data_IF_753679248209
#
_entry.id   IF_753679248209
#
_cell.length_a   1.000
_cell.length_b   1.000
_cell.length_c   1.000
_cell.angle_alpha   90.00
_cell.angle_beta   90.00
_cell.angle_gamma   90.00
#
_symmetry.space_group_name_H-M   'P 1'
#
loop_
_entity.id
_entity.type
_entity.pdbx_description
1 polymer ?
#
# COMPACT_ATOMS: atom_id res chain seq x y z
N UNK A 1 32.05 -8.40 -21.39
CA UNK A 1 30.40 -7.93 -21.97
C UNK A 1 30.27 -6.67 -20.33
N UNK A 2 31.01 -5.76 -20.14
CA UNK A 2 30.86 -4.77 -19.29
C UNK A 2 29.40 -4.85 -19.04
N UNK A 3 28.20 -5.12 -18.90
CA UNK A 3 27.38 -4.11 -18.53
C UNK A 3 27.52 -3.11 -17.37
N UNK A 4 27.44 -1.84 -17.61
CA UNK A 4 27.36 -0.43 -17.27
C UNK A 4 25.89 -0.55 -17.20
N UNK A 5 25.25 -1.07 -15.88
CA UNK A 5 24.45 -1.01 -15.53
C UNK A 5 24.49 0.56 -15.09
N UNK A 6 23.57 1.28 -15.88
CA UNK A 6 23.39 2.79 -15.37
C UNK A 6 22.77 3.28 -13.94
N UNK A 7 23.22 2.47 -12.90
CA UNK A 7 22.73 2.58 -11.39
C UNK A 7 22.31 4.16 -10.95
N UNK A 8 21.89 5.02 -11.88
CA UNK A 8 21.80 5.80 -11.47
C UNK A 8 20.46 6.63 -11.34
N UNK A 9 19.71 5.85 -12.72
CA UNK A 9 17.88 6.10 -12.34
C UNK A 9 17.62 5.28 -11.22
N UNK A 10 16.31 5.88 -10.52
CA UNK A 10 15.81 5.28 -9.67
C UNK A 10 14.75 4.61 -9.87
N UNK A 11 14.56 3.06 -9.55
CA UNK A 11 13.69 1.84 -9.46
C UNK A 11 12.21 2.47 -9.40
N UNK A 12 11.21 2.78 -10.32
CA UNK A 12 10.09 3.20 -10.36
C UNK A 12 9.12 2.08 -9.62
N UNK A 13 8.29 2.23 -8.64
CA UNK A 13 7.29 1.65 -8.07
C UNK A 13 6.77 0.69 -9.18
N UNK A 14 6.01 0.50 -10.15
CA UNK A 14 5.98 -0.15 -11.20
C UNK A 14 6.65 -1.35 -11.47
N UNK A 15 7.67 -0.88 -11.42
CA UNK A 15 8.53 -2.08 -11.61
C UNK A 15 8.59 -2.88 -10.51
N UNK A 16 8.69 -2.32 -9.33
CA UNK A 16 8.84 -3.21 -8.35
C UNK A 16 7.73 -4.01 -7.95
N UNK A 17 6.21 -3.36 -8.38
CA UNK A 17 5.17 -4.10 -8.43
C UNK A 17 4.66 -5.46 -9.74
N UNK A 18 5.49 -5.03 -10.98
CA UNK A 18 5.55 -6.44 -11.87
C UNK A 18 6.84 -7.15 -10.93
N UNK A 19 7.61 -7.22 -10.60
CA UNK A 19 8.58 -7.86 -9.94
C UNK A 19 7.83 -8.83 -9.06
N UNK A 20 7.34 -8.12 -8.29
CA UNK A 20 6.87 -8.91 -6.67
C UNK A 20 5.64 -9.58 -7.56
N UNK A 21 4.43 -9.53 -8.66
CA UNK A 21 3.63 -9.98 -8.94
C UNK A 21 4.43 -11.19 -10.19
N UNK A 22 5.44 -11.71 -10.72
CA UNK A 22 6.00 -12.64 -11.02
C UNK A 22 6.76 -13.28 -10.37
N UNK A 23 6.95 -13.03 -9.08
CA UNK A 23 7.39 -13.83 -7.72
C UNK A 23 6.11 -14.94 -7.05
N UNK A 24 5.41 -13.57 -7.20
CA UNK A 24 3.79 -14.54 -6.58
C UNK A 24 3.75 -15.79 -7.89
N UNK A 25 3.49 -15.65 -9.01
CA UNK A 25 3.13 -16.59 -9.73
C UNK A 25 4.09 -17.53 -10.04
N UNK A 26 5.44 -17.60 -9.87
CA UNK A 26 6.75 -18.37 -9.85
C UNK A 26 6.06 -19.33 -8.52
N UNK A 27 5.99 -18.42 -7.26
CA UNK A 27 6.44 -19.13 -5.88
C UNK A 27 4.82 -20.16 -6.59
N UNK A 28 3.98 -20.15 -6.79
CA UNK A 28 2.69 -20.85 -6.67
C UNK A 28 2.76 -21.67 -7.62
N UNK A 29 2.95 -22.60 -7.26
CA UNK A 29 3.32 -23.94 -8.30
C UNK A 29 2.00 -24.64 -8.74
N UNK A 30 0.81 -24.65 -7.90
CA UNK A 30 -0.09 -25.50 -8.40
C UNK A 30 -1.40 -24.38 -8.69
N UNK A 31 -1.49 -23.27 -9.29
CA UNK A 31 -2.37 -21.98 -9.70
C UNK A 31 -2.49 -22.92 -11.45
N UNK A 32 -3.43 -22.70 -11.94
CA UNK A 32 -4.09 -22.72 -13.24
C UNK A 32 -3.16 -21.68 -13.82
N UNK A 33 -2.97 -22.18 -15.49
CA UNK A 33 -1.94 -21.24 -16.51
C UNK A 33 -3.17 -19.72 -16.53
N UNK A 34 -4.33 -20.05 -16.48
CA UNK A 34 -5.27 -18.91 -16.58
C UNK A 34 -4.82 -17.28 -16.10
N UNK A 35 -4.84 -18.07 -14.63
CA UNK A 35 -4.70 -17.19 -13.12
C UNK A 35 -3.53 -16.59 -13.20
N UNK A 36 -2.53 -17.36 -13.70
CA UNK A 36 -1.22 -16.36 -13.90
C UNK A 36 -0.92 -15.69 -15.21
N UNK A 37 -1.56 -15.96 -16.10
CA UNK A 37 -1.98 -15.38 -17.23
C UNK A 37 -2.39 -13.58 -16.84
N UNK A 38 -3.59 -13.81 -15.91
CA UNK A 38 -4.58 -12.84 -15.72
C UNK A 38 -3.80 -11.66 -15.06
N UNK A 39 -2.90 -12.49 -13.82
CA UNK A 39 -1.78 -11.39 -12.61
C UNK A 39 -0.99 -10.91 -13.44
N UNK A 40 -0.21 -11.21 -14.45
CA UNK A 40 0.66 -11.09 -15.51
C UNK A 40 -0.06 -9.91 -16.17
N UNK A 41 -1.08 -10.22 -17.02
CA UNK A 41 -1.75 -9.32 -17.77
C UNK A 41 -2.01 -8.05 -16.77
N UNK A 42 -2.45 -8.17 -15.61
CA UNK A 42 -2.89 -6.94 -14.55
C UNK A 42 -1.56 -6.21 -14.49
N UNK A 43 -0.37 -6.91 -14.30
CA UNK A 43 0.76 -6.36 -13.73
C UNK A 43 1.21 -5.28 -14.87
N UNK A 44 1.57 -6.04 -16.02
CA UNK A 44 1.67 -5.72 -17.43
C UNK A 44 1.06 -4.10 -17.50
N UNK A 45 -0.38 -4.30 -17.93
CA UNK A 45 -1.68 -2.96 -17.71
C UNK A 45 -1.19 -1.76 -17.05
N UNK A 46 -1.18 -2.39 -15.60
CA UNK A 46 -1.00 -1.04 -14.71
C UNK A 46 0.55 -0.36 -14.99
N UNK A 47 1.69 -1.18 -15.61
CA UNK A 47 2.83 -0.50 -15.62
C UNK A 47 2.79 0.54 -16.72
N UNK A 48 2.07 -0.01 -18.43
CA UNK A 48 1.84 0.85 -19.07
C UNK A 48 1.05 2.26 -18.55
N UNK A 49 -0.01 1.67 -17.41
CA UNK A 49 -1.20 2.51 -17.63
C UNK A 49 -0.13 3.74 -16.09
N UNK A 50 0.80 3.37 -15.72
CA UNK A 50 1.66 4.31 -14.90
C UNK A 50 2.63 5.09 -15.91
N UNK A 51 2.76 4.09 -16.84
CA UNK A 51 4.00 5.60 -17.33
C UNK A 51 3.32 6.86 -18.23
N UNK A 52 1.86 6.27 -18.59
CA UNK A 52 0.66 7.45 -19.16
C UNK A 52 0.73 8.55 -17.79
N UNK A 53 0.02 7.84 -17.11
CA UNK A 53 -0.31 8.73 -16.01
C UNK A 53 1.16 10.06 -15.48
N UNK A 54 2.39 9.17 -15.35
CA UNK A 54 3.31 10.60 -14.98
C UNK A 54 3.66 10.91 -16.27
N UNK A 55 3.79 10.73 -17.45
CA UNK A 55 3.72 11.29 -18.22
C UNK A 55 2.95 12.32 -19.13
N UNK A 56 1.48 12.70 -18.60
CA UNK A 56 0.50 13.19 -18.34
C UNK A 56 0.84 14.35 -17.39
N UNK A 57 1.10 14.34 -16.44
CA UNK A 57 1.30 15.07 -15.54
C UNK A 57 2.57 16.07 -15.72
N UNK A 58 4.11 14.96 -16.01
CA UNK A 58 5.13 16.02 -16.57
C UNK A 58 4.97 16.68 -17.77
N UNK A 59 4.18 16.64 -18.54
CA UNK A 59 3.39 17.35 -19.88
C UNK A 59 2.59 18.90 -19.27
N UNK A 60 2.18 18.44 -18.20
CA UNK A 60 0.97 19.20 -17.89
C UNK A 60 1.77 20.24 -16.82
N UNK A 61 2.39 20.27 -16.12
CA UNK A 61 3.25 20.78 -15.37
C UNK A 61 4.78 21.48 -16.42
N UNK A 62 5.03 20.59 -17.21
CA UNK A 62 6.31 21.63 -18.06
C UNK A 62 6.37 21.42 -19.41
N UNK A 63 5.36 22.57 -19.90
CA UNK A 63 4.75 22.08 -21.21
C UNK A 63 6.13 22.42 -22.14
N UNK A 64 7.02 23.46 -21.80
CA UNK A 64 8.47 23.44 -22.66
C UNK A 64 9.58 22.34 -22.76
N UNK A 65 9.56 22.35 -23.42
CA UNK A 65 10.54 20.71 -24.00
C UNK A 65 12.09 21.55 -23.76
N UNK A 66 12.34 21.40 -22.25
CA UNK A 66 13.70 21.77 -22.12
C UNK A 66 14.17 20.78 -20.63
N UNK A 67 14.32 19.73 -20.71
CA UNK A 67 14.73 19.19 -19.46
C UNK A 67 15.67 19.81 -18.14
N UNK A 68 16.22 20.49 -18.61
CA UNK A 68 17.03 21.51 -17.62
C UNK A 68 16.70 22.37 -17.32
N UNK A 69 15.30 22.88 -17.30
CA UNK A 69 14.26 23.97 -16.84
C UNK A 69 13.53 23.31 -16.21
N UNK A 70 13.26 21.85 -16.03
CA UNK A 70 11.96 21.60 -15.11
C UNK A 70 12.23 21.84 -13.40
N UNK A 71 12.73 23.32 -13.29
CA UNK A 71 13.06 23.64 -11.76
C UNK A 71 11.83 25.31 -11.51
N UNK A 72 11.69 25.92 -12.99
CA UNK A 72 11.24 27.37 -12.08
C UNK A 72 9.61 26.92 -11.80
N UNK A 73 8.56 26.52 -12.18
CA UNK A 73 6.86 26.68 -11.62
C UNK A 73 7.69 25.53 -10.71
N UNK A 74 7.85 24.45 -10.49
CA UNK A 74 7.80 23.60 -9.23
C UNK A 74 8.85 24.09 -8.19
N UNK A 75 9.86 24.70 -8.22
CA UNK A 75 10.44 25.51 -7.24
C UNK A 75 9.30 26.63 -6.96
N UNK A 76 8.70 27.34 -7.32
CA UNK A 76 7.85 28.84 -7.25
C UNK A 76 6.63 27.54 -6.58
N UNK A 77 6.23 26.48 -6.86
CA UNK A 77 5.34 25.63 -6.34
C UNK A 77 5.73 25.51 -5.09
N UNK A 78 6.85 24.96 -4.39
CA UNK A 78 7.69 24.29 -3.19
C UNK A 78 7.73 25.56 -2.63
N UNK A 79 7.93 26.69 -3.12
CA UNK A 79 7.72 27.78 -2.10
C UNK A 79 6.57 28.26 -1.42
N UNK A 80 5.85 28.07 -2.35
CA UNK A 80 4.21 28.30 -1.72
C UNK A 80 3.67 27.03 -0.82
N UNK A 81 4.90 26.04 -0.26
CA UNK A 81 4.09 24.88 0.47
C UNK A 81 4.53 25.03 1.61
N UNK A 82 3.94 25.21 2.69
CA UNK A 82 4.32 24.88 3.75
C UNK A 82 4.34 23.62 4.81
N UNK A 83 5.70 22.85 4.62
CA UNK A 83 6.44 22.32 5.77
C UNK A 83 6.13 21.89 6.84
N UNK A 84 6.09 23.21 7.22
CA UNK A 84 5.86 23.38 8.74
C UNK A 84 4.57 23.34 9.44
N UNK A 85 3.70 23.62 8.60
CA UNK A 85 2.06 22.59 8.87
C UNK A 85 2.36 21.32 8.46
N UNK A 86 2.63 20.65 7.57
CA UNK A 86 2.77 19.32 6.89
C UNK A 86 3.40 18.39 8.39
N UNK A 87 4.27 18.93 8.64
CA UNK A 87 5.01 18.39 10.29
C UNK A 87 3.88 18.19 11.09
N UNK A 88 2.98 19.68 10.94
CA UNK A 88 2.17 19.64 12.25
C UNK A 88 1.00 18.09 12.24
N UNK A 89 0.67 18.50 10.85
CA UNK A 89 -0.02 17.23 10.88
C UNK A 89 0.26 16.24 11.08
N UNK A 90 1.48 15.75 10.46
CA UNK A 90 2.15 14.40 10.68
C UNK A 90 2.18 14.13 11.72
N UNK A 91 2.85 14.89 13.04
CA UNK A 91 2.55 14.76 14.32
C UNK A 91 1.18 14.87 14.65
N UNK A 92 0.28 15.20 14.65
CA UNK A 92 -1.08 15.16 14.78
C UNK A 92 -1.30 13.48 14.54
N UNK A 93 -1.36 12.85 13.21
CA UNK A 93 -1.99 11.98 13.01
C UNK A 93 -0.89 11.01 14.30
N UNK A 94 0.32 10.80 13.88
CA UNK A 94 1.05 10.08 15.21
C UNK A 94 0.47 10.08 16.50
N UNK A 95 0.24 11.04 16.94
CA UNK A 95 -0.25 11.19 18.36
C UNK A 95 -1.77 10.80 18.29
N UNK A 96 -2.85 11.16 17.54
CA UNK A 96 -3.86 10.12 17.40
C UNK A 96 -3.67 8.53 17.22
N UNK A 97 -3.30 8.04 16.44
CA UNK A 97 -3.02 6.85 16.05
C UNK A 97 -1.93 6.02 17.24
N UNK A 98 -1.14 6.79 18.13
CA UNK A 98 -0.47 5.97 19.33
C UNK A 98 -1.66 5.93 20.20
N UNK A 99 -2.28 6.99 20.83
CA UNK A 99 -3.46 7.29 21.62
C UNK A 99 -4.29 6.29 21.36
N UNK A 100 -5.39 5.96 20.18
CA UNK A 100 -6.28 4.81 19.62
C UNK A 100 -5.44 3.86 20.25
N UNK A 101 -3.97 3.27 19.63
CA UNK A 101 -3.49 2.34 19.70
C UNK A 101 -3.39 1.69 21.57
N UNK A 102 -3.44 2.39 22.12
CA UNK A 102 -3.24 2.43 23.78
C UNK A 102 -4.72 2.01 24.35
N UNK A 103 -5.24 2.89 23.65
CA UNK A 103 -7.14 2.66 23.63
C UNK A 103 -7.36 1.36 23.45
N UNK A 104 -7.49 0.82 22.47
CA UNK A 104 -7.63 -0.56 21.84
C UNK A 104 -7.40 -1.59 22.63
N UNK A 105 -5.82 -1.38 23.40
CA UNK A 105 -5.36 -2.32 24.09
C UNK A 105 -5.97 -2.49 25.74
N UNK A 106 -6.28 -1.28 26.06
CA UNK A 106 -6.72 -1.30 26.75
C UNK A 106 -8.20 -1.98 27.35
N UNK A 107 -8.96 -1.67 26.05
CA UNK A 107 -10.31 -1.93 25.61
C UNK A 107 -10.10 -3.20 25.44
N UNK A 108 -9.14 -4.50 24.93
CA UNK A 108 -9.33 -5.56 24.84
C UNK A 108 -8.76 -6.30 25.95
N UNK A 109 -7.76 -5.14 27.25
CA UNK A 109 -7.62 -5.63 28.43
C UNK A 109 -6.29 -6.97 28.25
N UNK A 110 -6.06 -6.89 26.87
CA UNK A 110 -4.96 -7.77 26.45
C UNK A 110 -4.18 -7.53 25.69
N UNK A 111 -3.47 -8.57 25.35
CA UNK A 111 -2.25 -7.89 23.96
C UNK A 111 -2.66 -8.68 22.93
N UNK A 112 -3.33 -8.65 21.69
CA UNK A 112 -3.23 -9.35 20.53
C UNK A 112 -2.17 -9.93 20.05
N UNK A 113 -1.25 -9.19 19.96
CA UNK A 113 0.24 -10.28 19.70
C UNK A 113 0.48 -11.72 20.21
N UNK A 114 -0.22 -11.69 21.77
CA UNK A 114 0.58 -12.72 22.70
C UNK A 114 -1.01 -13.89 22.77
N UNK A 115 -2.28 -12.98 22.86
CA UNK A 115 -3.19 -14.06 22.75
C UNK A 115 -4.12 -13.38 21.26
N UNK A 116 -4.33 -14.44 20.15
CA UNK A 116 -4.68 -14.00 18.83
C UNK A 116 -6.33 -14.02 19.24
N UNK A 117 -7.14 -14.59 20.18
CA UNK A 117 -8.38 -14.92 20.23
C UNK A 117 -8.94 -13.33 20.87
N UNK A 118 -8.13 -12.75 21.50
CA UNK A 118 -8.70 -11.27 22.01
C UNK A 118 -8.43 -10.64 20.87
N UNK A 119 -8.08 -10.66 19.61
CA UNK A 119 -7.72 -9.72 18.71
C UNK A 119 -9.68 -9.65 17.72
N UNK A 120 -10.46 -10.62 18.50
CA UNK A 120 -11.82 -10.71 18.21
C UNK A 120 -13.05 -9.62 18.60
N UNK A 121 -12.14 -9.12 19.91
CA UNK A 121 -13.00 -8.13 20.59
C UNK A 121 -11.80 -6.42 20.50
N UNK A 122 -11.18 -6.56 19.55
CA UNK A 122 -10.73 -5.45 19.21
C UNK A 122 -11.86 -4.51 18.32
N UNK A 123 -11.53 -3.18 18.73
CA UNK A 123 -12.96 -2.08 17.78
C UNK A 123 -12.17 -1.67 17.28
N UNK A 124 -12.95 -2.40 16.01
CA UNK A 124 -12.58 -1.57 14.49
C UNK A 124 -12.31 -0.43 14.21
N UNK A 125 -13.60 0.46 14.99
CA UNK A 125 -12.94 2.34 14.98
C UNK A 125 -11.54 2.39 15.79
N UNK A 126 -11.38 2.08 16.72
CA UNK A 126 -10.15 2.27 17.19
C UNK A 126 -9.08 1.54 16.88
N UNK A 127 -8.93 0.26 16.08
CA UNK A 127 -8.13 -0.16 14.97
C UNK A 127 -8.05 0.92 13.96
N UNK A 128 -9.11 1.30 13.16
CA UNK A 128 -8.63 2.04 12.40
C UNK A 128 -8.38 3.38 12.15
N UNK A 129 -8.78 4.05 13.42
CA UNK A 129 -7.83 5.56 13.90
C UNK A 129 -6.30 5.05 14.32
N UNK A 130 -5.79 3.87 14.83
CA UNK A 130 -4.75 3.58 15.03
C UNK A 130 -3.46 3.12 13.94
N UNK A 131 -4.52 2.89 12.57
CA UNK A 131 -4.08 2.94 11.42
C UNK A 131 -3.39 4.52 10.85
N UNK A 132 -3.83 5.47 11.29
CA UNK A 132 -3.11 7.12 11.12
C UNK A 132 -1.77 7.02 11.77
N UNK A 133 -1.41 6.28 12.17
CA UNK A 133 0.10 6.17 12.46
C UNK A 133 1.05 5.95 11.60
N UNK A 134 0.79 4.85 10.70
CA UNK A 134 1.93 4.75 9.45
C UNK A 134 2.05 5.79 8.68
N UNK A 135 0.62 6.49 8.54
CA UNK A 135 0.37 7.99 7.64
C UNK A 135 1.42 9.29 8.37
N UNK A 136 0.86 8.85 9.43
CA UNK A 136 1.55 10.46 9.62
C UNK A 136 3.05 10.04 10.40
N UNK A 137 3.61 9.16 10.49
CA UNK A 137 5.24 8.20 10.71
C UNK A 137 5.60 8.83 8.91
N UNK A 138 5.21 8.53 7.97
CA UNK A 138 5.54 8.55 6.49
C UNK A 138 5.77 10.34 5.88
N UNK A 139 4.65 11.26 6.59
CA UNK A 139 4.65 12.32 7.06
C UNK A 139 6.12 13.41 6.89
N UNK A 140 6.07 12.79 8.67
CA UNK A 140 7.00 13.25 9.32
C UNK A 140 8.23 13.01 8.74
N UNK A 141 8.72 11.91 8.36
CA UNK A 141 9.93 11.66 7.83
C UNK A 141 9.99 11.95 6.66
N UNK A 142 8.92 12.48 5.88
CA UNK A 142 9.39 13.35 4.47
C UNK A 142 9.76 15.11 4.59
N UNK A 143 9.02 15.25 5.94
CA UNK A 143 9.20 16.81 6.08
C UNK A 143 10.50 17.10 6.51
N UNK A 144 11.32 16.17 7.66
CA UNK A 144 12.36 16.19 8.35
C UNK A 144 13.42 16.45 7.99
N UNK A 145 14.68 16.74 8.16
CA UNK A 145 16.38 15.91 7.99
C UNK A 145 16.44 15.40 10.06
N UNK A 146 15.80 14.13 9.41
CA UNK A 146 16.42 13.55 10.35
C UNK A 146 17.17 12.84 10.32
N UNK A 147 18.49 11.83 11.05
CA UNK A 147 19.70 11.00 10.72
C UNK A 147 18.66 9.45 10.02
N UNK A 148 19.77 9.17 9.54
CA UNK A 148 19.07 7.65 9.11
C UNK A 148 19.07 6.89 10.55
N UNK A 149 20.00 6.45 11.12
CA UNK A 149 19.52 5.93 12.42
C UNK A 149 18.47 6.45 13.42
N UNK A 150 18.22 6.95 13.16
CA UNK A 150 16.75 8.34 13.93
C UNK A 150 15.49 7.62 13.29
N UNK A 151 15.44 7.68 12.15
CA UNK A 151 14.38 7.54 11.39
C UNK A 151 13.87 6.05 11.44
N UNK A 152 15.53 4.69 11.02
CA UNK A 152 14.99 4.03 10.71
C UNK A 152 14.66 3.08 12.79
N UNK A 153 15.54 3.21 13.85
CA UNK A 153 15.09 3.58 15.26
C UNK A 153 13.71 3.46 15.67
N UNK A 154 13.23 4.89 14.97
CA UNK A 154 11.96 5.39 15.27
C UNK A 154 10.38 4.73 14.65
N UNK A 155 10.88 4.32 13.33
CA UNK A 155 10.04 3.10 12.79
C UNK A 155 10.01 2.12 13.45
N UNK A 156 11.09 1.39 14.14
CA UNK A 156 10.67 -0.01 14.35
C UNK A 156 10.41 0.25 16.40
N UNK A 157 10.24 1.34 16.60
CA UNK A 157 9.60 1.24 17.98
C UNK A 157 8.09 1.77 17.50
N UNK A 158 7.34 2.40 16.51
CA UNK A 158 6.15 2.74 16.10
C UNK A 158 5.63 1.20 15.45
N UNK A 159 6.33 0.45 14.74
CA UNK A 159 6.28 -0.90 14.13
C UNK A 159 5.91 -1.99 15.18
N UNK A 160 6.80 -1.81 16.69
CA UNK A 160 6.51 -2.49 17.70
C UNK A 160 5.31 -2.16 18.10
N UNK A 161 5.06 -0.64 18.75
CA UNK A 161 3.75 -0.72 19.02
C UNK A 161 2.24 -1.18 17.71
N UNK A 162 2.50 -0.57 16.67
CA UNK A 162 1.50 -1.54 15.78
C UNK A 162 1.24 -3.07 15.87
N UNK A 163 2.20 -3.52 16.15
CA UNK A 163 2.52 -4.85 16.22
C UNK A 163 1.49 -5.68 17.51
N UNK A 164 2.35 -4.67 18.24
CA UNK A 164 1.00 -5.05 19.96
C UNK A 164 -0.49 -5.11 19.42
N UNK A 165 -1.07 -4.65 18.37
CA UNK A 165 -2.87 -4.61 18.11
C UNK A 165 -2.44 -5.94 16.86
N UNK A 166 -1.57 -7.44 16.96
CA UNK A 166 -1.61 -8.04 16.00
C UNK A 166 -1.50 -8.46 14.63
N UNK A 167 -1.60 -6.61 14.26
CA UNK A 167 -1.48 -6.27 12.57
C UNK A 167 -0.27 -6.39 11.90
N UNK A 168 0.29 -7.16 11.29
CA UNK A 168 1.33 -7.78 10.54
C UNK A 168 1.15 -7.39 9.14
N UNK A 169 0.47 -7.25 8.76
CA UNK A 169 0.14 -5.79 7.54
C UNK A 169 1.01 -4.34 7.98
N UNK A 170 0.12 -3.85 8.85
CA UNK A 170 0.39 -2.83 9.26
C UNK A 170 2.06 -2.50 9.60
N UNK A 171 2.46 -3.03 10.03
CA UNK A 171 3.59 -3.55 10.52
C UNK A 171 4.81 -2.90 9.40
N UNK A 172 4.26 -3.90 8.15
CA UNK A 172 4.81 -4.00 6.89
C UNK A 172 4.67 -2.53 6.18
N UNK A 173 3.60 -2.11 6.03
CA UNK A 173 3.13 -1.03 5.55
C UNK A 173 4.06 0.21 6.02
N UNK A 174 4.33 0.25 7.39
CA UNK A 174 4.39 1.11 8.13
C UNK A 174 6.05 1.41 8.13
N UNK A 175 6.82 -0.16 8.06
CA UNK A 175 8.58 0.05 7.27
C UNK A 175 8.76 0.49 5.89
N UNK A 176 7.84 -0.75 5.03
CA UNK A 176 7.93 -0.12 3.61
C UNK A 176 7.74 1.02 3.18
N UNK A 177 6.82 1.85 3.49
CA UNK A 177 6.91 3.27 3.58
C UNK A 177 7.72 4.43 4.07
N UNK A 178 8.23 3.85 5.52
CA UNK A 178 9.57 4.68 5.48
C UNK A 178 10.72 4.10 4.26
N UNK A 179 10.81 3.19 3.77
CA UNK A 179 11.88 2.82 3.14
C UNK A 179 11.56 3.71 1.62
N UNK A 180 10.61 3.90 1.41
CA UNK A 180 10.04 4.49 0.32
C UNK A 180 10.19 6.23 0.24
N UNK A 181 10.03 6.53 1.49
CA UNK A 181 10.32 8.30 1.68
C UNK A 181 11.36 7.96 1.65
N UNK A 182 12.25 7.67 2.56
CA UNK A 182 13.45 7.93 2.39
C UNK A 182 14.39 7.18 1.17
N UNK A 183 13.99 6.80 0.23
CA UNK A 183 14.70 6.55 -1.15
C UNK A 183 14.08 7.55 -2.06
N UNK A 184 12.93 8.30 -1.91
CA UNK A 184 12.61 9.24 -3.24
C UNK A 184 13.32 10.59 -2.48
N UNK A 185 13.47 10.37 -1.13
CA UNK A 185 13.87 12.06 -0.55
C UNK A 185 15.72 12.01 -0.65
N UNK A 186 16.03 11.27 -1.41
CA UNK A 186 17.55 11.26 -1.81
C UNK A 186 18.33 10.57 -0.02
N UNK A 187 17.89 10.05 0.36
CA UNK A 187 18.34 9.78 1.65
C UNK A 187 19.33 8.73 1.71
N UNK A 188 18.65 7.61 1.12
CA UNK A 188 19.24 6.85 0.63
C UNK A 188 19.86 6.42 -1.08
N UNK A 189 20.93 5.92 -1.11
CA UNK A 189 21.32 5.11 -2.19
C UNK A 189 20.92 3.97 -3.05
N UNK A 190 20.70 3.80 -4.51
CA UNK A 190 20.03 2.67 -5.02
C UNK A 190 20.78 1.55 -3.81
N UNK A 191 22.28 1.16 -3.39
CA UNK A 191 23.13 0.37 -2.83
C UNK A 191 22.36 -0.21 -1.94
N UNK A 192 22.16 1.32 -1.03
CA UNK A 192 21.84 1.34 0.22
C UNK A 192 20.40 0.88 0.52
N UNK A 193 19.64 0.89 -0.59
CA UNK A 193 17.86 0.39 0.04
C UNK A 193 18.09 -1.26 0.11
N UNK A 194 19.26 -1.71 -0.75
CA UNK A 194 19.05 -3.32 -0.42
C UNK A 194 19.55 -3.33 1.44
N UNK A 195 19.69 -2.97 2.26
CA UNK A 195 19.77 -3.27 3.76
C UNK A 195 18.58 -3.52 4.20
N UNK A 196 17.62 -1.92 4.27
CA UNK A 196 16.53 -2.00 4.84
C UNK A 196 15.34 -2.76 4.45
N UNK A 197 15.42 -3.44 2.84
CA UNK A 197 14.90 -4.05 2.69
C UNK A 197 15.24 -5.90 3.06
N UNK A 198 16.57 -5.94 2.81
CA UNK A 198 16.86 -7.40 3.69
C UNK A 198 16.19 -7.48 5.00
N UNK A 199 16.36 -6.57 5.91
CA UNK A 199 15.85 -6.10 6.91
C UNK A 199 14.28 -6.73 7.42
N UNK A 200 13.49 -5.74 6.23
CA UNK A 200 12.44 -6.54 6.06
C UNK A 200 11.99 -7.57 5.63
N UNK A 201 12.40 -8.16 4.94
CA UNK A 201 12.39 -9.56 4.91
C UNK A 201 12.59 -10.55 5.51
N UNK A 202 14.08 -10.22 6.38
CA UNK A 202 14.14 -11.00 7.67
C UNK A 202 13.20 -10.52 8.98
N UNK A 203 12.38 -9.64 8.91
CA UNK A 203 11.45 -9.37 9.97
C UNK A 203 10.03 -10.38 9.46
N UNK A 204 9.48 -10.37 8.33
CA UNK A 204 8.42 -10.97 7.84
C UNK A 204 8.88 -12.45 8.07
N UNK A 205 10.07 -13.09 7.83
CA UNK A 205 10.46 -14.60 7.98
C UNK A 205 10.25 -14.78 9.40
N UNK A 206 10.74 -13.91 10.49
CA UNK A 206 11.01 -14.56 11.88
C UNK A 206 9.49 -14.79 12.17
N UNK A 207 8.77 -13.40 11.89
CA UNK A 207 7.00 -13.14 12.69
C UNK A 207 6.54 -14.52 11.51
N UNK A 208 6.83 -15.15 10.16
CA UNK A 208 5.88 -16.56 9.98
C UNK A 208 6.69 -17.93 10.39
N UNK A 209 7.83 -17.93 11.04
CA UNK A 209 8.66 -18.78 11.57
C UNK A 209 7.97 -18.81 13.20
N UNK A 210 8.15 -17.69 13.97
CA UNK A 210 7.45 -17.79 15.23
C UNK A 210 5.85 -18.50 15.28
N UNK A 211 5.13 -17.76 14.20
CA UNK A 211 3.94 -18.27 13.86
C UNK A 211 3.48 -19.93 13.75
N UNK A 212 4.01 -19.79 12.90
CA UNK A 212 4.45 -21.95 12.15
C UNK A 212 4.63 -22.78 13.57
N UNK A 213 5.82 -21.95 14.57
CA UNK A 213 6.13 -22.88 16.10
C UNK A 213 5.31 -22.83 16.70
N UNK A 214 4.50 -21.96 16.45
CA UNK A 214 3.34 -21.09 17.71
C UNK A 214 1.52 -22.28 17.18
N UNK A 215 1.48 -23.08 16.32
CA UNK A 215 0.46 -23.17 15.79
C UNK A 215 1.04 -24.66 15.62
N UNK A 216 1.89 -25.24 15.46
CA UNK A 216 2.18 -26.79 15.49
C UNK A 216 2.55 -26.76 14.10
N UNK A 217 2.39 -26.33 12.86
CA UNK A 217 2.00 -25.82 11.58
C UNK A 217 3.64 -26.64 10.47
N UNK A 218 3.46 -28.05 10.46
CA UNK A 218 5.21 -27.92 9.52
C UNK A 218 5.11 -27.17 8.18
N UNK A 219 6.09 -27.00 7.11
CA UNK A 219 6.43 -26.86 6.03
C UNK A 219 6.92 -25.57 6.07
N UNK A 220 7.35 -24.89 5.01
CA UNK A 220 7.72 -23.39 4.58
C UNK A 220 6.84 -22.56 4.31
N UNK A 221 7.03 -21.53 5.51
CA UNK A 221 5.77 -20.62 5.93
C UNK A 221 5.87 -19.22 5.05
N UNK A 222 6.44 -19.13 3.96
CA UNK A 222 6.21 -18.30 3.24
C UNK A 222 5.79 -18.93 1.98
N UNK A 223 6.71 -19.49 0.95
CA UNK A 223 5.49 -20.64 -0.13
C UNK A 223 4.38 -20.90 0.35
N UNK A 224 3.69 -21.37 1.80
CA UNK A 224 2.72 -21.75 1.81
C UNK A 224 1.50 -20.91 2.13
N UNK A 225 2.22 -19.34 2.49
CA UNK A 225 1.39 -18.37 2.28
C UNK A 225 1.37 -17.69 1.03
N UNK A 226 2.19 -17.78 0.24
CA UNK A 226 1.79 -17.55 -1.50
C UNK A 226 0.64 -18.24 -2.02
N UNK A 227 1.69 -19.56 -2.05
CA UNK A 227 0.38 -20.69 -2.02
C UNK A 227 -0.80 -20.91 -1.94
N UNK A 228 -0.83 -20.51 -0.42
CA UNK A 228 -2.71 -20.74 -0.04
C UNK A 228 -3.55 -19.63 -0.84
N UNK A 229 -2.71 -18.30 -1.19
CA UNK A 229 -3.04 -16.80 -1.69
C UNK A 229 -3.47 -17.21 -2.88
N UNK A 230 -2.74 -17.48 -3.90
CA UNK A 230 -2.73 -17.73 -5.29
C UNK A 230 -3.80 -19.01 -5.50
N UNK A 231 -4.06 -19.77 -4.41
CA UNK A 231 -4.86 -21.02 -4.30
C UNK A 231 -6.49 -20.23 -4.22
N UNK A 232 -6.57 -19.05 -3.69
CA UNK A 232 -7.78 -18.55 -3.43
C UNK A 232 -8.05 -17.79 -4.34
N UNK A 233 -6.81 -17.35 -5.13
CA UNK A 233 -6.93 -16.05 -6.34
C UNK A 233 -7.60 -17.36 -7.35
N UNK A 234 -7.02 -18.67 -7.65
CA UNK A 234 -7.35 -19.51 -8.77
C UNK A 234 -8.63 -19.80 -8.67
N UNK A 235 -8.69 -20.54 -7.58
CA UNK A 235 -10.81 -20.68 -7.32
C UNK A 235 -11.66 -19.48 -7.68
N UNK A 236 -11.21 -18.32 -7.10
CA UNK A 236 -11.69 -16.88 -7.80
C UNK A 236 -12.21 -17.11 -9.07
N UNK A 237 -11.37 -17.40 -9.46
CA UNK A 237 -10.92 -16.84 -11.22
C UNK A 237 -11.41 -18.04 -11.92
N UNK A 238 -11.87 -19.12 -11.21
CA UNK A 238 -12.08 -20.54 -11.79
C UNK A 238 -13.89 -20.35 -11.90
N UNK A 239 -14.79 -19.90 -11.05
CA UNK A 239 -16.01 -19.61 -10.56
C UNK A 239 -16.47 -18.92 -10.00
N UNK A 240 -16.06 -17.47 -9.61
CA UNK A 240 -17.07 -16.67 -9.47
C UNK A 240 -16.76 -14.96 -10.12
N UNK A 241 -16.44 -15.36 -12.23
CA UNK A 241 -16.31 -14.96 -13.23
C UNK A 241 -17.19 -13.35 -13.22
N UNK A 242 -17.45 -12.42 -12.13
CA UNK A 242 -18.56 -11.32 -12.43
C UNK A 242 -19.26 -11.30 -11.99
N UNK A 243 -19.14 -12.88 -11.09
CA UNK A 243 -20.57 -13.06 -10.16
C UNK A 243 -21.14 -12.01 -9.07
N UNK A 244 -20.40 -11.78 -8.27
CA UNK A 244 -20.65 -10.67 -7.16
C UNK A 244 -21.40 -9.50 -7.96
N UNK A 245 -20.87 -8.84 -8.99
CA UNK A 245 -21.43 -7.56 -9.79
C UNK A 245 -21.60 -5.93 -8.39
N UNK A 246 -20.18 -6.23 -7.80
CA UNK A 246 -19.55 -5.09 -7.72
C UNK A 246 -20.04 -5.20 -5.78
N UNK A 247 -20.32 -6.39 -5.11
CA UNK A 247 -20.77 -6.58 -3.97
C UNK A 247 -19.71 -6.33 -3.02
N UNK A 248 -18.51 -6.70 -3.28
CA UNK A 248 -17.17 -6.67 -2.50
C UNK A 248 -16.63 -5.69 -2.50
N UNK A 249 -17.02 -4.57 -3.51
CA UNK A 249 -16.53 -3.07 -3.49
C UNK A 249 -17.28 -1.87 -2.92
N UNK A 250 -18.88 -2.38 -2.74
CA UNK A 250 -19.81 -1.63 -2.17
C UNK A 250 -19.87 -2.20 -0.78
N UNK A 251 -19.35 -3.73 -0.30
CA UNK A 251 -18.87 -4.21 1.38
C UNK A 251 -17.99 -3.23 1.60
N UNK A 252 -17.34 -2.73 1.55
CA UNK A 252 -16.37 -1.41 1.77
C UNK A 252 -17.17 -0.50 3.06
N UNK A 253 -18.07 0.29 2.31
CA UNK A 253 -18.65 1.52 3.05
C UNK A 253 -19.90 0.19 3.53
N UNK A 254 -20.97 -0.81 2.66
CA UNK A 254 -22.24 -1.18 3.73
C UNK A 254 -21.90 -1.71 5.31
N UNK A 255 -20.19 -2.47 5.22
CA UNK A 255 -20.04 -2.67 6.38
C UNK A 255 -20.16 -1.79 7.75
N UNK A 256 -19.83 -0.90 7.16
CA UNK A 256 -19.69 -0.06 7.89
C UNK A 256 -21.00 1.34 8.45
N UNK A 257 -22.31 0.75 7.21
CA UNK A 257 -23.56 1.36 7.61
C UNK A 257 -23.23 2.58 7.00
N UNK A 258 -22.48 2.92 6.31
CA UNK A 258 -22.14 4.19 5.19
C UNK A 258 -23.22 4.24 4.46
N UNK A 259 -23.29 2.67 3.58
CA UNK A 259 -24.28 3.06 2.80
C UNK A 259 -25.42 1.35 2.87
N UNK A 260 -26.45 1.32 2.19
CA UNK A 260 -27.27 0.17 2.05
C UNK A 260 -26.41 -0.85 1.89
N UNK A 261 -26.54 -1.85 2.11
CA UNK A 261 -25.78 -3.20 1.62
C UNK A 261 -25.48 -4.30 2.38
N UNK A 262 -24.71 -5.13 1.97
CA UNK A 262 -24.32 -6.46 2.99
C UNK A 262 -23.60 -5.95 4.53
N UNK A 263 -24.05 -6.29 5.42
CA UNK A 263 -23.25 -5.74 6.58
C UNK A 263 -21.78 -6.63 6.97
N UNK A 264 -21.64 -7.60 5.87
CA UNK A 264 -20.23 -8.89 5.89
C UNK A 264 -19.56 -7.71 5.72
N UNK A 265 -18.24 -7.87 6.05
CA UNK A 265 -17.11 -7.46 5.51
C UNK A 265 -16.78 -8.23 3.86
N UNK A 266 -15.91 -7.59 3.41
CA UNK A 266 -15.40 -7.73 2.18
C UNK A 266 -14.73 -9.15 1.92
N UNK A 267 -13.77 -9.45 3.13
CA UNK A 267 -13.16 -10.99 3.35
C UNK A 267 -14.06 -11.71 3.90
N UNK A 268 -14.97 -11.86 4.59
CA UNK A 268 -16.30 -12.63 4.96
C UNK A 268 -17.05 -13.00 3.69
N UNK A 269 -17.35 -11.67 2.68
CA UNK A 269 -18.14 -12.07 1.84
C UNK A 269 -17.33 -13.41 0.91
N UNK A 270 -16.41 -13.26 0.48
CA UNK A 270 -15.04 -13.81 -0.45
C UNK A 270 -15.55 -16.02 0.43
N UNK A 271 -15.30 -15.18 1.69
CA UNK A 271 -14.38 -16.63 2.78
C UNK A 271 -16.30 -17.73 2.46
N UNK A 272 -17.19 -16.85 2.48
CA UNK A 272 -18.76 -17.29 2.60
C UNK A 272 -19.40 -17.97 0.79
N UNK A 273 -18.85 -17.16 -0.13
CA UNK A 273 -18.58 -17.80 -1.27
C UNK A 273 -18.17 -18.53 -1.50
N UNK A 274 -16.70 -19.09 -1.29
CA UNK A 274 -16.01 -20.50 -1.20
C UNK A 274 -17.00 -21.26 -0.75
N UNK A 275 -18.08 -21.26 0.27
CA UNK A 275 -18.34 -22.09 1.57
C UNK A 275 -17.85 -22.23 2.39
N UNK A 276 -16.75 -21.80 2.71
CA UNK A 276 -16.07 -21.34 4.53
C UNK A 276 -16.85 -20.49 5.21
N UNK A 277 -17.53 -20.82 6.09
CA UNK A 277 -18.10 -20.33 7.36
C UNK A 277 -17.45 -19.90 8.15
N UNK A 278 -17.46 -18.93 8.81
CA UNK A 278 -17.02 -18.39 10.11
C UNK A 278 -14.97 -17.89 9.95
N UNK A 279 -14.59 -17.81 8.92
CA UNK A 279 -13.19 -17.46 8.68
C UNK A 279 -13.50 -16.34 7.94
N UNK A 280 -12.42 -15.38 7.79
CA UNK A 280 -12.27 -14.23 6.44
C UNK A 280 -11.04 -14.90 5.85
N UNK A 281 -11.44 -14.72 4.84
CA UNK A 281 -10.27 -15.29 3.53
C UNK A 281 -10.48 -13.64 2.54
N UNK A 282 -8.84 -13.18 2.36
CA UNK A 282 -9.02 -12.05 2.03
C UNK A 282 -8.25 -12.68 0.75
N UNK A 283 -9.44 -11.61 -0.94
CA UNK A 283 -9.12 -11.82 -1.77
C UNK A 283 -7.54 -10.68 -2.51
N UNK A 284 -6.85 -11.55 -3.16
CA UNK A 284 -5.84 -10.25 -3.41
C UNK A 284 -6.48 -9.27 -4.65
N UNK A 285 -5.59 -8.31 -4.88
CA UNK A 285 -6.40 -7.38 -5.47
C UNK A 285 -6.57 -7.24 -7.24
N UNK A 286 -5.85 -8.91 -7.57
CA UNK A 286 -6.56 -9.04 -8.75
C UNK A 286 -7.84 -10.21 -8.70
N UNK A 287 -7.93 -10.89 -7.41
CA UNK A 287 -9.10 -11.62 -7.28
C UNK A 287 -10.53 -10.70 -7.14
N UNK A 288 -10.17 -9.45 -6.13
CA UNK A 288 -11.43 -8.94 -5.71
C UNK A 288 -12.12 -8.04 -7.14
N UNK A 289 -11.45 -7.54 -7.89
CA UNK A 289 -11.90 -6.90 -9.33
C UNK A 289 -12.42 -8.18 -10.00
N UNK A 290 -11.72 -9.09 -10.38
CA UNK A 290 -12.19 -10.39 -11.12
C UNK A 290 -13.32 -11.04 -10.82
N UNK A 291 -13.61 -11.31 -9.13
CA UNK A 291 -14.67 -11.43 -8.92
C UNK A 291 -16.20 -10.32 -9.11
N UNK A 292 -15.98 -9.10 -8.62
CA UNK A 292 -16.90 -8.35 -9.15
C UNK A 292 -17.33 -7.90 -10.35
N UNK A 293 -16.42 -8.31 -11.25
CA UNK A 293 -16.88 -7.18 -12.65
C UNK A 293 -15.91 -8.01 -14.01
N UNK A 294 -15.26 -9.55 -13.60
CA UNK A 294 -15.17 -10.57 -14.63
C UNK A 294 -13.32 -9.75 -15.24
N UNK A 295 -13.25 -10.40 -16.63
CA UNK A 295 -12.26 -9.90 -17.08
C UNK A 295 -12.33 -8.59 -17.53
N UNK A 296 -13.53 -7.85 -18.19
CA UNK A 296 -13.52 -6.49 -18.24
C UNK A 296 -13.33 -5.24 -17.39
N UNK A 297 -13.70 -5.60 -16.09
CA UNK A 297 -13.57 -5.21 -14.81
C UNK A 297 -11.84 -4.88 -14.72
N UNK A 298 -10.95 -5.78 -15.11
CA UNK A 298 -9.65 -5.32 -14.63
C UNK A 298 -8.71 -4.41 -15.65
N UNK A 299 -9.26 -4.53 -16.78
CA UNK A 299 -8.54 -3.14 -17.69
C UNK A 299 -8.80 -1.41 -17.27
N UNK A 300 -10.63 -1.21 -16.89
CA UNK A 300 -10.47 0.05 -16.58
C UNK A 300 -10.15 0.13 -14.97
N UNK A 301 -9.89 -0.51 -13.96
CA UNK A 301 -9.55 -0.73 -12.80
C UNK A 301 -7.67 -0.55 -12.76
N UNK A 302 -7.19 -1.49 -13.01
CA UNK A 302 -5.33 -1.14 -13.47
C UNK A 302 -5.03 -0.32 -13.80
N UNK A 303 -5.71 0.29 -15.05
CA UNK A 303 -5.90 1.14 -16.11
C UNK A 303 -5.70 3.02 -14.85
N UNK A 304 -6.88 2.84 -14.64
CA UNK A 304 -7.00 3.55 -13.82
C UNK A 304 -6.43 3.91 -12.45
N UNK A 305 -6.14 2.93 -11.44
CA UNK A 305 -5.14 2.88 -10.51
C UNK A 305 -3.60 2.97 -10.87
N UNK A 306 -3.54 2.19 -12.12
CA UNK A 306 -1.89 2.90 -12.97
C UNK A 306 -1.84 4.67 -13.50
N UNK A 307 -2.58 4.99 -14.24
CA UNK A 307 -2.73 6.19 -13.92
C UNK A 307 -2.48 7.31 -12.70
N UNK A 308 -3.44 7.08 -12.00
CA UNK A 308 -3.34 7.14 -10.46
C UNK A 308 -2.27 7.41 -9.96
N UNK A 309 -1.67 6.46 -9.55
CA UNK A 309 -0.45 6.07 -8.99
C UNK A 309 1.31 6.94 -9.75
N UNK A 310 1.06 7.38 -10.82
CA UNK A 310 1.73 7.27 -12.08
C UNK A 310 1.79 9.27 -12.08
N UNK A 311 0.81 9.52 -11.68
CA UNK A 311 0.32 10.94 -11.68
C UNK A 311 0.66 11.29 -10.14
N UNK A 312 0.29 10.91 -9.12
CA UNK A 312 0.54 10.79 -7.94
C UNK A 312 2.56 10.73 -7.53
N UNK A 313 3.05 9.86 -8.38
CA UNK A 313 4.58 9.46 -8.05
C UNK A 313 5.25 10.98 -8.73
N UNK A 314 4.38 11.55 -10.09
CA UNK A 314 5.71 12.46 -10.45
C UNK A 314 5.08 14.00 -9.46
N UNK A 315 3.89 13.79 -8.96
CA UNK A 315 3.79 15.61 -7.82
C UNK A 315 5.08 14.73 -6.88
N UNK A 316 4.50 13.88 -6.44
CA UNK A 316 5.51 13.91 -4.63
C UNK A 316 6.43 13.91 -4.83
N UNK A 317 7.48 13.29 -5.84
CA UNK A 317 8.81 13.22 -6.25
C UNK A 317 9.32 14.67 -6.36
N UNK A 318 8.45 15.89 -7.27
CA UNK A 318 8.99 17.07 -7.06
C UNK A 318 8.65 18.20 -5.93
N UNK A 319 7.39 17.51 -5.20
CA UNK A 319 6.82 18.50 -4.18
C UNK A 319 7.38 18.09 -3.02
N UNK A 320 7.57 16.94 -2.37
CA UNK A 320 7.87 16.45 -1.37
C UNK A 320 7.08 16.38 0.21
N UNK A 321 7.43 16.11 1.61
CA UNK A 321 6.40 16.72 2.18
C UNK A 321 5.09 15.57 2.42
N UNK A 322 3.69 16.12 2.50
CA UNK A 322 2.85 15.50 3.09
C UNK A 322 2.50 14.70 1.29
N UNK A 323 2.91 15.26 0.48
CA UNK A 323 2.37 14.48 -0.71
C UNK A 323 3.87 13.05 -1.19
N UNK A 324 4.58 13.71 -0.46
CA UNK A 324 5.62 12.26 -0.39
C UNK A 324 5.33 11.39 0.68
N UNK A 325 4.99 11.52 2.01
CA UNK A 325 4.32 10.45 3.04
C UNK A 325 3.05 9.94 2.22
N UNK A 326 2.07 10.27 1.76
CA UNK A 326 0.94 9.28 1.40
C UNK A 326 1.24 8.74 0.14
N UNK A 327 2.15 9.46 -0.65
CA UNK A 327 2.36 8.40 -2.21
C UNK A 327 3.22 7.56 -1.39
N UNK A 328 4.01 7.41 -0.50
CA UNK A 328 4.78 6.22 0.05
C UNK A 328 3.76 4.86 1.00
N UNK A 329 3.01 5.61 1.82
CA UNK A 329 2.10 4.66 2.05
C UNK A 329 1.22 3.74 0.90
N UNK A 330 0.70 4.78 0.20
CA UNK A 330 -0.34 3.93 -0.90
C UNK A 330 0.54 2.90 -2.24
N UNK A 331 1.68 2.86 -2.26
CA UNK A 331 2.77 2.22 -2.57
C UNK A 331 3.15 1.01 -1.65
N UNK A 332 3.24 0.77 -0.77
CA UNK A 332 3.17 0.28 0.35
C UNK A 332 1.67 -0.64 0.41
N UNK A 333 0.82 -0.26 0.64
CA UNK A 333 -0.49 -1.04 0.82
C UNK A 333 -0.44 -1.71 -1.26
N UNK A 334 -0.13 -1.10 -2.23
CA UNK A 334 -0.27 -1.69 -3.16
C UNK A 334 0.42 -2.64 -3.36
N UNK A 335 1.74 -2.60 -2.81
CA UNK A 335 2.73 -4.25 -3.07
C UNK A 335 2.06 -4.90 -2.14
N UNK A 336 1.87 -4.38 -0.66
CA UNK A 336 1.25 -5.37 0.21
C UNK A 336 0.01 -6.12 -0.48
N UNK A 337 -0.84 -5.47 -1.12
CA UNK A 337 -2.32 -5.71 -1.64
C UNK A 337 -2.03 -6.67 -2.53
N UNK A 338 -1.14 -7.22 -3.49
CA UNK A 338 -1.11 -8.50 -4.11
C UNK A 338 -1.00 -9.80 -3.18
N UNK A 339 -0.88 -9.56 -1.99
CA UNK A 339 -0.97 -10.55 -1.04
C UNK A 339 -2.29 -10.26 -0.14
N UNK A 340 -2.78 -9.53 0.32
CA UNK A 340 -3.79 -9.29 1.06
C UNK A 340 -4.97 -8.57 0.78
N UNK A 341 -5.24 -7.78 -1.00
CA UNK A 341 -5.83 -7.43 -1.03
C UNK A 341 -6.01 -5.59 -0.66
N UNK A 342 -6.59 -4.92 -1.08
CA UNK A 342 -6.78 -3.46 -0.35
C UNK A 342 -8.71 -3.14 -0.69
N UNK A 343 -9.10 -3.98 -0.18
CA UNK A 343 -10.53 -3.87 -0.20
C UNK A 343 -11.10 -3.67 1.63
N UNK A 344 -9.76 -3.24 2.33
CA UNK A 344 -10.58 -2.52 3.81
C UNK A 344 -10.47 -1.24 3.43
N UNK A 345 -11.35 -0.43 4.98
CA UNK A 345 -12.06 0.99 4.21
C UNK A 345 -11.00 2.23 5.06
N UNK A 346 -10.19 1.49 5.34
CA UNK A 346 -8.53 2.67 5.98
C UNK A 346 -7.75 2.83 4.65
N UNK A 347 -7.68 1.45 3.45
CA UNK A 347 -7.07 1.55 3.11
C UNK A 347 -7.40 2.52 1.63
N UNK A 348 -8.85 2.78 1.82
CA UNK A 348 -9.87 3.08 0.58
C UNK A 348 -10.07 4.54 1.12
N UNK A 349 -10.08 5.22 2.09
CA UNK A 349 -9.84 6.29 2.73
C UNK A 349 -8.18 6.83 2.31
N UNK A 350 -7.39 6.27 2.88
CA UNK A 350 -5.54 6.90 1.84
C UNK A 350 -5.94 7.02 0.34
N UNK A 351 -6.42 5.84 -0.46
CA UNK A 351 -6.27 6.19 -1.78
C UNK A 351 -7.25 7.51 -1.83
N UNK A 352 -8.10 7.72 -1.08
CA UNK A 352 -9.15 8.73 -1.47
C UNK A 352 -8.06 10.59 -0.68
N UNK A 353 -7.14 10.36 0.31
CA UNK A 353 -6.24 11.00 0.37
C UNK A 353 -5.33 11.74 -0.62
N UNK A 354 -4.98 10.23 -1.26
CA UNK A 354 -3.92 10.79 -2.12
C UNK A 354 -4.46 11.11 -3.70
N UNK A 355 -5.68 11.09 -3.91
CA UNK A 355 -6.30 11.60 -5.03
C UNK A 355 -6.74 13.00 -4.58
N UNK A 356 -6.78 13.64 -3.18
CA UNK A 356 -7.19 14.88 -3.04
C UNK A 356 -6.00 15.65 -3.00
N UNK A 357 -4.60 14.77 -2.33
CA UNK A 357 -3.52 15.43 -2.90
C UNK A 357 -2.76 15.80 -4.05
N UNK A 358 -3.60 14.84 -5.32
CA UNK A 358 -3.26 15.47 -6.49
C UNK A 358 -3.79 16.41 -7.31
N UNK A 359 -5.29 16.47 -6.60
CA UNK A 359 -5.89 17.69 -7.25
C UNK A 359 -5.59 18.84 -6.61
N UNK A 360 -5.25 18.94 -5.12
CA UNK A 360 -4.24 19.90 -4.64
C UNK A 360 -3.09 20.77 -5.28
N UNK A 361 -2.09 19.33 -5.21
CA UNK A 361 -0.92 19.69 -6.23
C UNK A 361 -1.12 20.65 -7.18
N UNK A 362 -2.27 20.62 -8.76
CA UNK A 362 -2.66 21.09 -9.82
C UNK A 362 -3.47 22.47 -9.51
N UNK A 363 -3.85 22.25 -8.55
CA UNK A 363 -4.73 23.33 -8.28
C UNK A 363 -3.69 24.62 -7.84
N UNK A 364 -2.34 24.07 -6.99
CA UNK A 364 -1.39 25.49 -6.72
C UNK A 364 -0.39 25.13 -8.12
N UNK A 365 -0.22 24.62 -8.93
CA UNK A 365 0.20 24.94 -10.53
C UNK A 365 -0.64 25.48 -11.25
N UNK A 366 -1.51 25.30 -11.52
CA UNK A 366 -2.26 25.83 -12.17
C UNK A 366 -2.85 27.92 -11.38
N UNK A 367 -2.69 27.78 -10.40
CA UNK A 367 -2.72 29.31 -9.82
C UNK A 367 -1.25 30.18 -9.60
N UNK A 368 -0.31 28.65 -9.70
CA UNK A 368 0.74 29.55 -10.20
C UNK A 368 1.25 30.40 -11.71
N UNK A 369 0.66 29.57 -12.54
CA UNK A 369 0.52 29.97 -14.09
C UNK A 369 0.07 30.40 -14.06
N UNK A 370 -0.98 31.41 -13.55
CA UNK A 370 -2.08 32.24 -13.54
C UNK A 370 -1.37 33.59 -12.77
N UNK A 371 -0.14 33.30 -11.93
CA UNK A 371 0.55 34.39 -11.46
C UNK A 371 1.41 34.95 -12.78
#
# INVERSE_FOLDING_TARGET
>A
MNLNLNLKEKVNPNDIFVIISCMFVILACNISVTTGAIVLFCASFFYLSFNVGKNIIKKYLNPEFDDNKDGELINLIRENINYEKHRKIGLLLIAVGALFTVADLIWVSGVPLFDPASRKFLNVGFTALAHLLPLGWAIVVSCTEMSKKKVFGYSLVFAALVALLGYRTQVIILLLSTIFVMYYNNKLSNKQVVYPVVGLALIVIVMSVLRFYSLNIGGNPIVSRVQLTMNILDMIVQNFEGSLQGVLHTAIFSSYKLIPGVSSGPRTIVANSLGIEGVTITPTIFGAVFADFGYLGLIPYFGTLGIFIGALHYISSKLNGVFMGIYAILIAYLLAGIETGILDLDVVFFFGLGAFSLVYGLYEAYKVKKR
#
